data_IF_448581655836
#
_entry.id   IF_448581655836
#
_cell.length_a   1.000
_cell.length_b   1.000
_cell.length_c   1.000
_cell.angle_alpha   90.00
_cell.angle_beta   90.00
_cell.angle_gamma   90.00
#
_symmetry.space_group_name_H-M   'P 1'
#
loop_
_entity.id
_entity.type
_entity.pdbx_description
1 polymer ?
#
# COMPACT_ATOMS: atom_id res chain seq x y z
N UNK A 1 12.31 -17.98 9.95
CA UNK A 1 12.52 -16.59 10.19
C UNK A 1 12.37 -16.00 8.54
N UNK A 2 11.35 -15.26 8.39
CA UNK A 2 11.09 -14.29 7.31
C UNK A 2 12.36 -13.89 6.72
N UNK A 3 12.75 -14.46 5.81
CA UNK A 3 13.70 -13.77 4.55
C UNK A 3 13.79 -13.28 3.59
N UNK A 4 12.56 -12.10 3.87
CA UNK A 4 12.14 -10.72 3.09
C UNK A 4 12.38 -9.45 3.80
N UNK A 5 12.64 -8.79 2.44
CA UNK A 5 12.44 -7.17 2.76
C UNK A 5 11.54 -6.63 3.30
N UNK A 6 12.01 -6.18 4.73
CA UNK A 6 10.98 -5.26 4.94
C UNK A 6 10.17 -4.25 4.62
N UNK A 7 11.32 -3.43 3.55
CA UNK A 7 10.78 -2.50 2.60
C UNK A 7 10.10 -2.49 1.37
N UNK A 8 10.58 -3.82 0.47
CA UNK A 8 9.89 -3.96 -0.83
C UNK A 8 9.86 -5.35 -0.88
N UNK A 9 9.77 -6.43 0.69
CA UNK A 9 9.11 -7.70 0.48
C UNK A 9 9.88 -8.53 -0.43
N UNK A 10 10.86 -8.32 -1.64
CA UNK A 10 11.58 -9.01 -1.60
C UNK A 10 12.06 -9.78 -1.19
N UNK A 11 12.59 -11.02 -1.61
CA UNK A 11 13.54 -12.51 -0.76
C UNK A 11 15.05 -12.12 -0.91
N UNK A 12 15.98 -11.84 0.54
CA UNK A 12 16.74 -11.61 0.78
C UNK A 12 17.81 -12.66 0.64
N UNK A 13 19.21 -11.79 0.13
CA UNK A 13 20.36 -12.74 -0.53
C UNK A 13 21.63 -11.90 -0.52
N UNK A 14 22.70 -12.82 -0.39
CA UNK A 14 24.27 -12.37 -0.01
C UNK A 14 24.67 -12.97 -0.77
N UNK A 15 24.24 -13.12 -2.43
CA UNK A 15 25.65 -13.82 -3.14
C UNK A 15 25.55 -13.25 -4.24
N UNK A 16 24.71 -12.44 -4.73
CA UNK A 16 24.99 -11.63 -5.81
C UNK A 16 24.76 -9.66 -5.77
N UNK A 17 25.73 -8.97 -5.40
CA UNK A 17 25.23 -7.51 -4.71
C UNK A 17 24.35 -6.59 -6.17
N UNK A 18 24.52 -7.17 -7.58
CA UNK A 18 23.92 -6.60 -8.59
C UNK A 18 22.28 -7.08 -8.82
N UNK A 19 22.35 -8.20 -7.99
CA UNK A 19 20.68 -8.68 -8.09
C UNK A 19 19.84 -8.58 -6.80
N UNK A 20 18.34 -8.19 -7.20
CA UNK A 20 17.58 -7.36 -6.28
C UNK A 20 17.34 -8.32 -5.20
N UNK A 21 17.37 -7.75 -4.06
CA UNK A 21 17.06 -8.71 -2.46
C UNK A 21 18.51 -8.45 -1.57
N UNK A 22 19.73 -8.42 -2.13
CA UNK A 22 21.03 -7.86 -1.94
C UNK A 22 20.74 -7.23 -0.78
N UNK A 23 21.99 -8.03 -0.08
CA UNK A 23 22.18 -7.56 1.58
C UNK A 23 23.90 -7.72 1.65
N UNK A 24 24.41 -6.65 2.56
CA UNK A 24 25.72 -6.73 2.55
C UNK A 24 26.26 -7.44 3.74
N UNK A 25 25.33 -7.49 4.74
CA UNK A 25 25.71 -8.45 6.13
C UNK A 25 23.68 -8.62 7.03
N UNK A 26 24.18 -10.10 6.75
CA UNK A 26 22.57 -10.67 7.31
C UNK A 26 21.94 -10.02 8.53
N UNK A 27 22.38 -9.03 9.07
CA UNK A 27 21.78 -8.00 10.24
C UNK A 27 21.22 -7.29 9.70
N UNK A 28 20.76 -6.86 8.57
CA UNK A 28 19.95 -6.07 7.56
C UNK A 28 18.60 -6.18 7.30
N UNK A 29 17.33 -6.17 8.17
CA UNK A 29 16.35 -6.49 7.61
C UNK A 29 16.12 -5.63 6.61
N UNK A 30 16.97 -4.99 5.49
CA UNK A 30 16.34 -4.17 4.42
C UNK A 30 17.60 -4.56 3.38
N UNK A 31 17.13 -4.87 2.02
CA UNK A 31 17.88 -5.16 0.76
C UNK A 31 18.81 -3.83 0.83
N UNK A 32 19.76 -3.69 -0.02
CA UNK A 32 20.12 -2.75 -0.16
C UNK A 32 19.61 -1.74 -0.89
N UNK A 33 19.17 -2.01 -1.60
CA UNK A 33 18.09 -0.95 -2.78
C UNK A 33 17.53 -0.28 -1.13
N UNK A 34 16.10 -0.78 -0.82
CA UNK A 34 15.53 -0.14 0.37
C UNK A 34 16.42 0.83 1.02
N UNK A 35 17.70 0.21 1.71
CA UNK A 35 18.09 0.66 2.60
C UNK A 35 19.07 2.69 1.94
N UNK A 36 19.24 2.17 0.44
CA UNK A 36 20.01 3.00 -0.09
C UNK A 36 18.86 4.24 -0.53
N UNK A 37 17.66 3.86 -0.76
CA UNK A 37 16.12 4.75 -0.81
C UNK A 37 15.72 4.97 0.20
N UNK A 38 15.96 4.57 1.70
CA UNK A 38 15.94 5.54 3.14
C UNK A 38 16.83 6.36 3.59
N UNK A 39 18.08 5.76 3.02
CA UNK A 39 19.21 6.97 3.82
C UNK A 39 19.61 7.90 2.69
N UNK A 40 19.23 8.10 1.16
CA UNK A 40 20.30 8.44 0.58
C UNK A 40 19.37 9.38 -0.60
N UNK A 41 18.12 8.30 -0.95
CA UNK A 41 16.53 8.92 -1.55
C UNK A 41 17.11 8.35 -3.04
N UNK A 42 18.31 7.24 -3.23
CA UNK A 42 18.51 7.15 -4.25
C UNK A 42 17.17 5.34 -4.88
N UNK A 43 16.71 5.94 -6.22
CA UNK A 43 16.34 4.94 -6.22
C UNK A 43 16.66 4.24 -7.84
N UNK A 44 16.94 2.66 -7.57
CA UNK A 44 16.85 2.16 -8.96
C UNK A 44 16.13 1.48 -9.49
N UNK A 45 15.80 1.78 -10.37
CA UNK A 45 14.17 1.62 -11.38
C UNK A 45 13.89 0.10 -11.53
N UNK A 46 13.29 -0.82 -10.74
CA UNK A 46 12.66 -2.12 -10.86
C UNK A 46 11.53 -2.54 -11.64
N UNK A 47 11.41 -3.06 -12.91
CA UNK A 47 10.13 -2.99 -13.69
C UNK A 47 9.63 -4.25 -12.78
N UNK A 48 9.09 -4.70 -12.04
CA UNK A 48 8.12 -5.95 -12.09
C UNK A 48 7.09 -6.00 -13.34
N UNK A 49 6.41 -6.91 -13.73
CA UNK A 49 6.14 -7.29 -14.52
C UNK A 49 4.56 -7.55 -14.53
N UNK A 50 3.49 -7.29 -14.99
CA UNK A 50 2.24 -7.52 -14.79
C UNK A 50 1.86 -8.28 -14.10
N UNK A 51 2.30 -9.28 -14.32
CA UNK A 51 1.67 -10.75 -14.44
C UNK A 51 2.09 -11.31 -12.96
N UNK A 52 3.46 -10.66 -12.36
CA UNK A 52 3.56 -11.60 -10.87
C UNK A 52 2.69 -10.72 -10.45
N UNK A 53 1.91 -9.19 -10.23
CA UNK A 53 1.19 -8.51 -9.51
C UNK A 53 -0.22 -9.34 -9.50
N UNK A 54 -0.77 -9.92 -10.88
CA UNK A 54 -2.18 -11.06 -10.81
C UNK A 54 -1.59 -11.63 -10.13
N UNK A 55 -0.91 -12.49 -9.71
CA UNK A 55 -0.78 -13.39 -9.41
C UNK A 55 -0.93 -13.57 -8.16
N UNK A 56 -0.73 -12.47 -7.68
CA UNK A 56 -0.94 -12.12 -5.56
C UNK A 56 -1.97 -11.98 -5.20
N UNK A 57 -2.97 -11.21 -6.73
CA UNK A 57 -4.23 -10.83 -6.55
C UNK A 57 -5.21 -12.02 -6.78
N UNK A 58 -4.66 -13.00 -7.26
CA UNK A 58 -5.38 -14.44 -7.43
C UNK A 58 -5.53 -15.45 -6.07
N UNK A 59 -4.77 -14.55 -5.29
CA UNK A 59 -4.18 -15.82 -4.24
C UNK A 59 -5.11 -14.47 -3.22
N UNK A 60 -6.06 -13.93 -3.17
CA UNK A 60 -6.60 -13.23 -1.82
C UNK A 60 -8.09 -14.02 -2.28
N UNK A 61 -8.93 -14.54 -1.39
CA UNK A 61 -9.35 -15.31 -0.81
C UNK A 61 -10.97 -14.47 -0.87
N UNK A 62 -11.99 -14.86 -1.13
CA UNK A 62 -13.56 -14.19 -1.37
C UNK A 62 -13.86 -13.49 0.22
N UNK A 63 -13.10 -14.60 1.53
CA UNK A 63 -13.55 -14.12 2.96
C UNK A 63 -12.83 -12.54 3.27
N UNK A 64 -11.62 -12.71 2.37
CA UNK A 64 -10.37 -11.74 2.82
C UNK A 64 -11.02 -10.26 2.54
N UNK A 65 -10.34 -9.14 3.61
CA UNK A 65 -10.96 -7.86 3.25
C UNK A 65 -9.63 -7.22 2.46
N UNK A 66 -10.13 -6.52 1.12
CA UNK A 66 -9.12 -5.70 0.51
C UNK A 66 -9.15 -4.62 0.38
N UNK A 67 -8.34 -3.40 1.16
CA UNK A 67 -8.22 -2.07 1.28
C UNK A 67 -7.97 -1.58 0.03
N UNK A 68 -8.58 -1.21 -1.33
CA UNK A 68 -8.27 -0.62 -2.41
C UNK A 68 -7.90 0.59 -2.56
N UNK A 69 -6.36 0.70 -2.61
CA UNK A 69 -5.72 2.23 -2.44
C UNK A 69 -5.64 2.71 -3.96
N UNK A 70 -6.53 3.94 -4.01
CA UNK A 70 -6.04 5.07 -5.19
C UNK A 70 -6.49 6.64 -4.93
N UNK A 71 -5.38 7.29 -5.48
CA UNK A 71 -5.47 8.11 -5.31
C UNK A 71 -6.38 9.20 -6.08
N UNK A 72 -7.19 9.90 -5.47
CA UNK A 72 -8.22 11.04 -5.68
C UNK A 72 -7.41 11.70 -7.19
N UNK A 73 -6.24 12.25 -7.83
CA UNK A 73 -5.77 12.75 -8.62
C UNK A 73 -5.93 11.83 -10.11
N UNK A 74 -5.32 10.68 -9.74
CA UNK A 74 -5.41 9.15 -10.72
C UNK A 74 -6.02 8.65 -10.46
N UNK A 75 -7.49 8.80 -10.53
CA UNK A 75 -8.50 7.57 -9.72
C UNK A 75 -8.02 6.30 -10.82
N UNK A 76 -8.09 5.04 -10.35
CA UNK A 76 -7.84 3.99 -10.91
C UNK A 76 -8.15 2.94 -10.21
N UNK A 77 -9.21 2.30 -11.02
CA UNK A 77 -10.35 0.99 -10.18
C UNK A 77 -10.16 -0.48 -11.39
N UNK A 78 -8.75 0.00 -11.99
CA UNK A 78 -8.50 -1.50 -12.77
C UNK A 78 -8.62 -2.55 -11.33
N UNK A 79 -9.07 -3.62 -11.89
CA UNK A 79 -9.47 -5.33 -11.17
C UNK A 79 -10.26 -4.72 -9.70
N UNK A 80 -10.48 -3.85 -9.87
CA UNK A 80 -11.61 -3.99 -8.39
C UNK A 80 -12.46 -4.53 -8.48
N UNK A 81 -13.10 -4.95 -9.56
CA UNK A 81 -14.46 -6.25 -9.91
C UNK A 81 -14.11 -7.39 -9.16
N UNK A 82 -12.68 -7.94 -9.35
CA UNK A 82 -12.01 -9.18 -8.66
C UNK A 82 -12.40 -9.27 -7.66
N UNK A 83 -12.51 -8.50 -6.51
CA UNK A 83 -13.08 -8.51 -4.96
C UNK A 83 -14.01 -8.32 -4.30
N UNK A 84 -14.49 -9.03 -3.46
CA UNK A 84 -15.88 -9.22 -3.04
C UNK A 84 -16.19 -8.37 -2.36
N UNK A 85 -15.04 -8.10 -0.79
CA UNK A 85 -14.99 -7.50 0.43
C UNK A 85 -14.02 -6.06 0.07
N UNK A 86 -14.48 -5.23 -0.30
CA UNK A 86 -13.86 -4.04 -0.53
C UNK A 86 -14.24 -2.90 0.14
N UNK A 87 -13.11 -2.14 0.52
CA UNK A 87 -12.92 -1.04 1.04
C UNK A 87 -12.65 0.06 0.16
N UNK A 88 -12.87 1.35 -0.59
CA UNK A 88 -12.33 1.56 -1.07
C UNK A 88 -11.51 2.94 -0.80
N UNK A 89 -10.40 3.20 -0.85
CA UNK A 89 -9.61 4.51 -0.30
C UNK A 89 -9.00 5.26 -1.16
N UNK A 90 -9.45 6.27 -0.84
CA UNK A 90 -8.88 7.73 -1.87
C UNK A 90 -8.38 8.23 -0.93
N UNK A 91 -6.82 8.30 -1.58
CA UNK A 91 -5.68 9.35 -0.63
C UNK A 91 -5.66 10.44 -1.45
N UNK A 92 -4.80 11.36 -0.56
CA UNK A 92 -4.21 12.62 -1.62
C UNK A 92 -5.56 13.90 -1.45
N UNK A 93 -6.30 13.32 0.05
CA UNK A 93 -7.61 14.73 -0.19
C UNK A 93 -6.62 16.04 -0.22
N UNK A 94 -5.66 15.84 0.69
CA UNK A 94 -4.65 17.25 1.02
C UNK A 94 -4.31 17.94 -0.40
N UNK A 95 -4.40 17.35 -1.56
CA UNK A 95 -3.69 18.45 -2.60
C UNK A 95 -5.06 18.44 -3.10
N UNK A 96 -6.25 18.37 -2.96
CA UNK A 96 -7.71 18.46 -3.33
C UNK A 96 -8.47 19.52 -3.08
N UNK A 97 -8.77 20.98 -3.97
CA UNK A 97 -9.32 22.14 -2.92
C UNK A 97 -10.32 21.78 -2.54
N UNK A 98 -10.09 22.78 -1.36
CA UNK A 98 -11.27 22.88 -0.18
C UNK A 98 -12.56 22.84 -0.88
N UNK A 99 -13.26 23.62 -1.85
CA UNK A 99 -14.03 23.78 -2.57
C UNK A 99 -14.73 21.85 -2.84
N UNK A 100 -14.13 21.30 -2.89
CA UNK A 100 -14.74 20.21 -3.57
C UNK A 100 -15.50 19.57 -2.16
N UNK A 101 -16.74 18.99 -1.34
CA UNK A 101 -17.09 17.99 -0.42
C UNK A 101 -16.66 16.79 -0.63
N UNK A 102 -16.06 16.40 0.00
CA UNK A 102 -16.09 14.95 -0.23
C UNK A 102 -17.12 13.80 -0.09
N UNK A 103 -18.56 14.30 0.23
CA UNK A 103 -19.74 14.12 -0.29
C UNK A 103 -19.79 13.72 -1.53
N UNK A 104 -19.59 14.63 -2.25
CA UNK A 104 -20.01 14.96 -3.45
C UNK A 104 -18.87 13.93 -4.23
N UNK A 105 -17.81 13.59 -3.58
CA UNK A 105 -16.79 12.54 -4.36
C UNK A 105 -17.45 11.09 -4.39
N UNK A 106 -17.43 10.79 -2.42
CA UNK A 106 -18.31 9.32 -2.40
C UNK A 106 -19.71 9.25 -3.46
N UNK A 107 -20.69 9.98 -3.44
CA UNK A 107 -21.92 9.74 -3.79
C UNK A 107 -21.79 9.56 -5.63
N UNK A 108 -20.94 10.18 -6.22
CA UNK A 108 -20.40 10.19 -7.30
C UNK A 108 -19.70 8.24 -7.32
N UNK A 109 -18.48 8.11 -6.67
CA UNK A 109 -18.54 6.89 -6.96
C UNK A 109 -19.38 5.69 -6.65
N UNK A 110 -19.72 5.75 -5.71
CA UNK A 110 -21.13 5.41 -5.10
C UNK A 110 -22.18 4.94 -6.22
N UNK A 111 -22.49 5.75 -7.18
CA UNK A 111 -23.16 5.82 -8.08
C UNK A 111 -22.93 5.19 -9.28
N UNK A 112 -21.79 5.61 -9.77
CA UNK A 112 -20.75 5.25 -11.05
C UNK A 112 -20.21 4.02 -10.84
N UNK A 113 -19.88 3.18 -9.61
CA UNK A 113 -19.05 2.08 -9.43
C UNK A 113 -19.62 0.91 -8.17
N UNK A 114 -21.21 1.39 -7.83
CA UNK A 114 -21.77 0.24 -7.09
C UNK A 114 -21.10 0.39 -5.88
N UNK A 115 -19.87 1.41 -5.40
CA UNK A 115 -18.50 0.84 -4.31
C UNK A 115 -19.55 1.21 -3.22
N UNK A 116 -19.90 0.66 -1.89
CA UNK A 116 -20.72 1.43 -0.85
C UNK A 116 -19.66 1.27 0.44
N UNK A 117 -18.71 0.87 0.38
CA UNK A 117 -17.71 1.42 1.16
C UNK A 117 -16.19 2.56 0.55
N UNK A 118 -16.20 3.44 0.80
CA UNK A 118 -15.85 4.34 0.46
C UNK A 118 -15.11 4.90 1.86
N UNK A 119 -14.03 5.33 1.82
CA UNK A 119 -13.25 6.76 2.76
C UNK A 119 -12.15 7.48 2.08
N UNK A 120 -12.33 8.55 1.96
CA UNK A 120 -11.49 9.67 1.88
C UNK A 120 -10.04 10.23 2.95
N UNK A 121 -9.16 9.81 2.57
CA UNK A 121 -7.99 10.13 3.14
C UNK A 121 -6.92 11.11 3.20
N UNK A 122 -6.20 11.45 3.99
CA UNK A 122 -4.70 11.91 3.53
C UNK A 122 -3.59 11.56 4.74
N UNK A 123 -3.03 10.56 4.18
CA UNK A 123 -1.68 10.38 5.67
C UNK A 123 -1.12 11.10 5.55
N UNK A 124 -0.52 12.53 4.62
CA UNK A 124 0.23 13.61 4.97
C UNK A 124 -0.08 14.83 5.79
N UNK A 125 -1.84 14.70 6.05
CA UNK A 125 -2.72 15.44 7.15
C UNK A 125 -2.67 14.52 7.53
N UNK A 126 -2.87 13.43 8.38
CA UNK A 126 -3.57 12.52 9.22
C UNK A 126 -5.00 12.55 9.19
N UNK A 127 -5.44 12.72 8.11
CA UNK A 127 -7.05 12.95 8.34
C UNK A 127 -7.95 12.01 7.58
N UNK A 128 -8.60 11.82 8.39
CA UNK A 128 -9.60 10.38 8.84
C UNK A 128 -8.72 8.68 8.62
N UNK A 129 -7.55 8.80 8.79
CA UNK A 129 -6.74 7.51 9.35
C UNK A 129 -7.72 7.07 10.45
N UNK A 130 -7.52 7.80 11.29
CA UNK A 130 -8.55 6.87 12.79
C UNK A 130 -10.30 6.31 12.51
N UNK A 131 -10.98 7.38 11.53
CA UNK A 131 -11.96 6.58 10.71
C UNK A 131 -11.84 5.19 9.76
N UNK A 132 -10.49 4.85 9.12
CA UNK A 132 -10.29 3.74 8.23
C UNK A 132 -9.85 2.95 9.34
N UNK A 133 -8.53 3.29 10.65
CA UNK A 133 -7.95 2.31 11.65
C UNK A 133 -9.27 1.77 12.45
N UNK A 134 -10.29 2.59 12.87
CA UNK A 134 -11.38 2.07 13.57
C UNK A 134 -12.40 1.15 12.53
N UNK A 135 -12.20 1.35 11.26
CA UNK A 135 -13.10 0.60 10.51
C UNK A 135 -12.76 -0.96 10.34
N UNK A 136 -11.62 -0.74 9.88
CA UNK A 136 -10.50 -2.02 9.92
C UNK A 136 -10.58 -2.69 11.25
N UNK A 137 -10.28 -2.15 12.35
CA UNK A 137 -10.27 -3.22 13.48
C UNK A 137 -11.76 -3.59 13.88
N UNK A 138 -12.68 -3.33 13.46
CA UNK A 138 -13.91 -3.87 13.26
C UNK A 138 -14.40 -4.75 12.78
N UNK A 139 -13.55 -4.46 11.48
CA UNK A 139 -14.42 -5.64 10.21
C UNK A 139 -13.14 -6.79 10.47
N UNK A 140 -11.51 -6.19 10.33
CA UNK A 140 -10.74 -7.70 10.27
C UNK A 140 -10.42 -8.70 11.42
N UNK A 141 -11.41 -8.56 12.81
CA UNK A 141 -11.13 -10.04 13.34
C UNK A 141 -10.79 -10.98 12.42
N UNK A 142 -10.20 -11.57 12.73
CA UNK A 142 -10.25 -12.97 12.07
C UNK A 142 -10.04 -13.47 10.67
N UNK A 143 -10.06 -12.07 9.72
CA UNK A 143 -9.17 -11.97 8.79
C UNK A 143 -8.23 -11.62 8.09
N UNK A 144 -7.90 -11.93 6.83
CA UNK A 144 -6.52 -11.09 6.76
C UNK A 144 -6.91 -9.88 5.88
N UNK A 145 -6.34 -8.33 5.75
CA UNK A 145 -6.54 -7.64 4.86
C UNK A 145 -5.11 -7.30 4.05
N UNK A 146 -5.71 -7.17 2.63
CA UNK A 146 -4.96 -6.89 1.97
C UNK A 146 -4.97 -5.45 1.43
N UNK A 147 -3.77 -4.53 1.47
CA UNK A 147 -3.91 -3.69 0.23
C UNK A 147 -3.37 -3.43 -0.39
N UNK A 148 -4.49 -3.08 -1.86
CA UNK A 148 -4.45 -3.63 -3.38
C UNK A 148 -4.21 -1.71 -3.73
N UNK A 149 -3.62 -1.86 -5.13
CA UNK A 149 -3.46 -0.99 -5.39
C UNK A 149 -2.94 -0.35 -6.57
N UNK A 150 -2.71 0.71 -7.60
CA UNK A 150 -1.85 1.15 -8.77
C UNK A 150 -0.46 1.43 -7.96
N UNK A 151 0.31 1.67 -8.21
CA UNK A 151 1.50 2.42 -8.52
C UNK A 151 1.96 4.01 -7.82
N UNK A 152 1.96 4.55 -6.94
CA UNK A 152 2.11 5.67 -6.84
C UNK A 152 0.28 5.93 -6.20
N UNK A 153 -0.10 5.42 -5.78
CA UNK A 153 -1.61 5.50 -5.09
C UNK A 153 -1.76 5.88 -3.55
N UNK A 154 -0.77 5.65 -3.32
CA UNK A 154 -0.18 6.42 -1.74
C UNK A 154 -0.18 5.06 -0.98
N UNK A 155 -0.20 3.75 -1.35
CA UNK A 155 0.07 2.50 -0.01
C UNK A 155 0.74 2.66 0.48
N UNK A 156 2.06 2.80 0.65
CA UNK A 156 3.05 2.59 1.69
C UNK A 156 3.01 3.42 2.21
N UNK A 157 2.95 4.81 2.03
CA UNK A 157 2.28 6.04 3.02
C UNK A 157 1.61 5.78 3.80
N UNK A 158 0.16 5.73 3.32
CA UNK A 158 -0.72 5.54 3.91
C UNK A 158 -0.57 4.23 5.43
N UNK A 159 0.10 2.82 4.86
CA UNK A 159 0.30 1.72 6.17
C UNK A 159 1.21 2.21 7.07
N UNK A 160 2.29 2.88 6.37
CA UNK A 160 3.79 3.85 7.51
C UNK A 160 3.22 4.69 8.38
N UNK A 161 1.83 5.60 7.76
CA UNK A 161 1.45 6.31 8.72
C UNK A 161 0.41 5.74 10.02
N UNK A 162 -0.44 4.72 9.57
CA UNK A 162 -1.17 4.10 10.45
C UNK A 162 -0.55 3.10 11.58
N UNK A 163 0.47 2.37 11.05
CA UNK A 163 1.68 1.21 12.00
C UNK A 163 2.53 2.62 13.01
N UNK A 164 2.55 3.85 12.52
CA UNK A 164 3.36 4.89 13.20
C UNK A 164 2.22 5.65 14.36
N UNK A 165 0.99 5.37 13.72
CA UNK A 165 -0.22 6.14 14.79
C UNK A 165 -0.54 5.08 15.57
N UNK A 166 -1.00 3.96 15.63
CA UNK A 166 -1.81 3.05 15.88
C UNK A 166 -1.05 1.97 16.50
N UNK A 167 -0.04 1.09 15.84
CA UNK A 167 0.55 -0.04 16.47
C UNK A 167 1.48 0.08 16.97
N UNK A 168 2.39 1.29 16.96
CA UNK A 168 3.81 1.67 18.16
C UNK A 168 4.97 0.64 17.55
N UNK A 169 4.28 -0.23 16.43
CA UNK A 169 5.97 -1.13 16.12
C UNK A 169 6.54 -0.25 15.30
N UNK A 170 8.17 -1.04 14.91
CA UNK A 170 9.33 -0.13 14.34
C UNK A 170 9.02 -0.88 12.64
N UNK A 171 7.91 -0.96 12.23
CA UNK A 171 7.82 -1.85 10.83
C UNK A 171 7.82 -0.09 10.16
N UNK A 172 8.29 -0.13 9.21
CA UNK A 172 8.62 0.49 7.95
C UNK A 172 8.30 -0.10 6.86
N UNK A 173 7.74 0.39 5.58
CA UNK A 173 7.74 -0.03 4.15
C UNK A 173 8.64 1.48 3.54
N UNK A 174 9.14 0.53 2.69
CA UNK A 174 10.22 1.39 1.41
C UNK A 174 8.99 2.71 0.80
N UNK A 175 9.34 3.90 1.16
CA UNK A 175 8.35 4.81 -0.13
C UNK A 175 9.27 5.63 -0.87
N UNK A 176 9.01 5.96 -1.97
CA UNK A 176 9.57 6.69 -3.13
C UNK A 176 8.87 7.49 -4.08
N UNK A 177 8.76 8.42 -4.66
CA UNK A 177 8.47 8.83 -5.43
C UNK A 177 8.40 8.33 -6.95
N UNK A 178 9.74 7.34 -6.80
CA UNK A 178 9.46 6.36 -8.32
C UNK A 178 8.75 5.40 -8.35
N UNK A 179 8.61 5.05 -9.40
CA UNK A 179 7.41 3.71 -9.33
C UNK A 179 8.29 2.43 -9.19
N UNK A 180 7.67 1.21 -8.76
CA UNK A 180 7.93 -0.15 -8.64
C UNK A 180 9.27 0.18 -7.37
N UNK A 181 8.73 0.75 -6.03
CA UNK A 181 9.32 0.84 -4.58
C UNK A 181 9.08 -0.59 -3.92
N UNK A 182 7.62 -0.61 -3.80
CA UNK A 182 7.71 -2.20 -3.36
C UNK A 182 7.27 -3.29 -4.02
N UNK A 183 8.45 -4.45 -3.94
CA UNK A 183 8.60 -5.27 -5.77
C UNK A 183 7.54 -6.80 -4.72
N UNK A 184 7.05 -6.92 -3.73
CA UNK A 184 6.64 -8.03 -3.70
C UNK A 184 5.66 -7.57 -2.34
N UNK A 185 4.64 -9.05 -1.78
CA UNK A 185 3.72 -8.68 -0.62
C UNK A 185 4.68 -8.22 0.63
N UNK A 186 4.29 -7.62 1.52
CA UNK A 186 5.13 -7.24 3.10
C UNK A 186 4.11 -7.99 3.92
N UNK A 187 4.17 -8.08 5.29
CA UNK A 187 3.39 -8.68 5.83
C UNK A 187 3.44 -7.29 6.94
N UNK A 188 2.66 -6.96 7.76
CA UNK A 188 2.61 -5.49 8.69
C UNK A 188 1.96 -5.83 9.59
#
# INVERSE_FOLDING_TARGET
MNNKCIGCGIVLQDIDENMDGYVSNNDHRLCSRCFKIKNYGMNKVVVTGNDDYLKILDNIKDEDIVVYVSSLLTLNLDYLDKFKNVILVLTKRDIMPKSIKDEKIINYIVNKYGIKDVVIVSAFKKFNLDVLYNKLERIGKNKKIYFVGSTNSGKSTLINEMIKSYNGCDGYITMSSFPSTTLSTIDV
#
